data_IF_113063026454
#
_entry.id   IF_113063026454
#
_cell.length_a   1.000
_cell.length_b   1.000
_cell.length_c   1.000
_cell.angle_alpha   90.00
_cell.angle_beta   90.00
_cell.angle_gamma   90.00
#
_symmetry.space_group_name_H-M   'P 1'
#
loop_
_entity.id
_entity.type
_entity.pdbx_description
1 polymer ?
#
# COMPACT_ATOMS: atom_id res chain seq x y z
N UNK A 1 11.24 -7.00 18.75
CA UNK A 1 10.03 -6.68 17.97
C UNK A 1 9.02 -6.03 18.96
N UNK A 2 8.79 -5.34 18.60
CA UNK A 2 7.79 -4.20 18.98
C UNK A 2 6.65 -4.87 18.83
N UNK A 3 5.52 -5.54 20.01
CA UNK A 3 4.07 -6.24 19.84
C UNK A 3 3.30 -4.87 20.34
N UNK A 4 2.26 -4.90 19.18
CA UNK A 4 1.17 -4.12 19.38
C UNK A 4 -0.19 -4.85 19.26
N UNK A 5 -1.12 -4.53 19.65
CA UNK A 5 -2.47 -4.70 19.20
C UNK A 5 -3.29 -3.95 18.69
N UNK A 6 -3.96 -4.44 17.45
CA UNK A 6 -4.69 -3.07 17.35
C UNK A 6 -6.37 -3.67 17.02
N UNK A 7 -7.60 -2.83 16.92
CA UNK A 7 -8.89 -3.26 17.02
C UNK A 7 -9.44 -2.99 18.52
N UNK A 8 -10.85 -3.69 19.26
CA UNK A 8 -11.74 -3.03 19.96
C UNK A 8 -10.76 -4.02 21.18
N UNK A 9 -9.81 -3.40 21.50
CA UNK A 9 -8.83 -4.40 22.77
C UNK A 9 -9.99 -4.26 24.17
N UNK A 10 -10.64 -2.50 24.10
CA UNK A 10 -11.16 -2.24 25.40
C UNK A 10 -12.45 -3.09 25.87
N UNK A 11 -13.03 -4.13 24.32
CA UNK A 11 -13.87 -4.54 24.91
C UNK A 11 -13.68 -6.18 24.95
N UNK A 12 -12.22 -6.13 24.97
CA UNK A 12 -12.21 -7.72 25.58
C UNK A 12 -12.11 -8.17 27.11
N UNK A 13 -12.33 -9.42 27.72
CA UNK A 13 -11.93 -9.74 29.13
C UNK A 13 -10.31 -9.61 30.07
N UNK A 14 -10.86 -8.63 30.89
CA UNK A 14 -9.61 -8.20 31.62
C UNK A 14 -8.34 -9.00 31.66
N UNK A 15 -8.43 -10.24 31.66
CA UNK A 15 -7.05 -10.96 31.55
C UNK A 15 -6.57 -11.12 29.75
N UNK A 16 -7.25 -10.86 29.10
CA UNK A 16 -6.93 -10.27 27.74
C UNK A 16 -6.40 -9.13 27.19
N UNK A 17 -6.64 -8.09 28.60
CA UNK A 17 -6.43 -6.19 28.47
C UNK A 17 -4.87 -6.47 29.42
N UNK A 18 -5.50 -7.39 30.17
CA UNK A 18 -3.56 -7.40 31.13
C UNK A 18 -2.22 -7.79 30.21
N UNK A 19 -2.84 -8.92 29.25
CA UNK A 19 -2.08 -9.69 28.53
C UNK A 19 -1.32 -8.81 27.60
N UNK A 20 -1.91 -8.06 26.80
CA UNK A 20 -1.75 -6.75 25.87
C UNK A 20 -0.72 -5.89 26.45
N UNK A 21 -1.47 -5.22 27.40
CA UNK A 21 -0.74 -4.32 27.97
C UNK A 21 0.66 -4.48 28.38
N UNK A 22 0.73 -5.99 29.21
CA UNK A 22 2.25 -6.39 29.58
C UNK A 22 2.96 -6.78 28.00
N UNK A 23 2.54 -7.32 27.08
CA UNK A 23 3.26 -7.35 25.98
C UNK A 23 4.38 -5.93 25.46
N UNK A 24 2.95 -5.06 25.18
CA UNK A 24 3.03 -3.82 24.80
C UNK A 24 4.59 -2.82 25.38
N UNK A 25 3.99 -2.93 27.08
CA UNK A 25 4.89 -2.10 28.03
C UNK A 25 6.37 -3.01 27.35
N UNK A 26 6.24 -4.22 27.82
CA UNK A 26 7.62 -4.67 27.59
C UNK A 26 8.17 -4.63 26.65
N UNK A 27 8.10 -4.70 25.29
CA UNK A 27 8.19 -4.53 24.18
C UNK A 27 8.24 -2.76 23.16
N UNK A 28 7.63 -1.89 24.20
CA UNK A 28 7.77 -0.40 23.63
C UNK A 28 9.56 -0.21 23.20
N UNK A 29 10.48 -0.38 23.63
CA UNK A 29 11.53 0.04 23.47
C UNK A 29 12.31 -0.20 21.96
N UNK A 30 11.64 -1.74 21.54
CA UNK A 30 12.21 -2.31 20.76
C UNK A 30 11.78 -1.60 19.13
N UNK A 31 12.55 -1.59 18.04
CA UNK A 31 12.78 -0.71 16.84
C UNK A 31 13.37 -1.58 16.02
N UNK A 32 13.64 -2.99 15.96
CA UNK A 32 13.97 -4.12 14.62
C UNK A 32 13.08 -4.20 13.66
N UNK A 33 11.87 -5.07 14.50
CA UNK A 33 10.48 -5.14 14.00
C UNK A 33 9.17 -4.85 14.80
N UNK A 34 7.90 -4.68 14.14
CA UNK A 34 6.65 -4.60 14.51
C UNK A 34 6.17 -5.47 14.59
N UNK A 35 5.31 -6.13 15.87
CA UNK A 35 4.51 -7.01 15.46
C UNK A 35 3.17 -6.65 15.68
N UNK A 36 1.95 -6.44 15.08
CA UNK A 36 0.88 -6.00 15.33
C UNK A 36 -0.14 -6.80 15.16
N UNK A 37 -0.85 -7.24 16.55
CA UNK A 37 -2.30 -8.32 16.78
C UNK A 37 -3.25 -7.98 16.51
N UNK A 38 -4.09 -8.24 15.60
CA UNK A 38 -5.31 -7.81 15.13
C UNK A 38 -6.40 -8.55 16.43
N UNK A 39 -7.05 -7.76 17.51
CA UNK A 39 -7.92 -8.47 18.05
C UNK A 39 -8.73 -7.85 18.51
N UNK A 40 -9.94 -8.55 18.55
CA UNK A 40 -11.67 -7.66 18.09
C UNK A 40 -11.86 -6.78 16.87
N UNK A 41 -10.67 -7.01 15.64
CA UNK A 41 -10.51 -6.02 14.69
C UNK A 41 -11.56 -6.70 13.88
N UNK A 42 -12.05 -5.25 13.37
CA UNK A 42 -12.76 -5.11 11.92
C UNK A 42 -12.37 -3.79 11.11
N UNK A 43 -12.17 -3.50 9.52
CA UNK A 43 -11.74 -2.53 9.28
C UNK A 43 -12.52 -1.39 9.19
N UNK A 44 -14.10 -1.88 8.97
CA UNK A 44 -15.17 -1.13 9.30
C UNK A 44 -14.83 -0.43 10.20
N UNK A 45 -15.11 -1.32 11.03
CA UNK A 45 -15.40 -0.72 12.50
C UNK A 45 -14.24 0.47 12.90
N UNK A 46 -12.81 0.25 12.52
CA UNK A 46 -12.23 1.82 12.88
C UNK A 46 -12.00 2.76 11.75
N UNK A 47 -12.36 2.42 10.73
CA UNK A 47 -13.40 3.49 9.55
C UNK A 47 -14.10 4.20 10.42
N UNK A 48 -15.31 3.63 11.09
CA UNK A 48 -16.63 4.15 11.59
C UNK A 48 -16.04 4.96 12.89
N UNK A 49 -14.54 4.44 13.75
CA UNK A 49 -14.09 5.20 14.28
C UNK A 49 -13.62 6.67 14.73
N UNK A 50 -12.56 6.60 13.83
CA UNK A 50 -12.25 7.70 12.83
C UNK A 50 -13.20 8.68 11.94
N UNK A 51 -14.17 8.09 11.65
CA UNK A 51 -15.25 9.31 11.10
C UNK A 51 -15.98 10.02 12.45
N UNK A 52 -16.35 9.31 13.49
CA UNK A 52 -16.54 9.64 14.47
C UNK A 52 -15.75 10.82 15.32
N UNK A 53 -14.27 10.53 15.42
CA UNK A 53 -13.59 11.18 16.32
C UNK A 53 -13.17 12.47 15.26
N UNK A 54 -13.31 12.77 13.74
CA UNK A 54 -13.48 13.61 12.89
C UNK A 54 -15.00 14.69 13.48
N UNK A 55 -15.94 14.17 13.18
CA UNK A 55 -17.36 14.22 13.22
C UNK A 55 -17.35 15.28 15.12
N UNK A 56 -16.47 14.59 15.72
CA UNK A 56 -16.49 15.22 16.91
C UNK A 56 -15.27 16.54 17.37
N UNK A 57 -14.14 16.41 16.75
CA UNK A 57 -13.07 17.20 16.75
C UNK A 57 -13.77 18.63 15.77
N UNK A 58 -14.62 18.64 14.67
CA UNK A 58 -14.69 19.27 13.93
C UNK A 58 -16.25 20.17 14.89
N UNK A 59 -17.02 19.14 15.66
CA UNK A 59 -18.02 20.28 16.63
C UNK A 59 -17.60 20.25 17.83
N UNK A 60 -16.36 19.75 18.63
CA UNK A 60 -15.46 20.84 19.45
C UNK A 60 -14.88 22.08 18.58
N UNK A 61 -14.78 22.77 17.37
CA UNK A 61 -13.90 23.50 16.83
C UNK A 61 -12.55 23.25 16.60
N UNK A 62 -11.92 21.88 17.04
CA UNK A 62 -10.89 21.68 17.29
C UNK A 62 -10.29 21.26 15.60
N UNK A 63 -10.94 21.21 14.42
CA UNK A 63 -10.67 20.36 13.35
C UNK A 63 -11.55 21.29 12.34
N UNK A 64 -10.87 22.19 11.50
CA UNK A 64 -11.71 22.06 10.13
C UNK A 64 -12.07 21.98 9.44
N UNK A 65 -13.54 21.61 8.82
CA UNK A 65 -13.93 20.43 7.46
C UNK A 65 -13.39 20.46 6.43
N UNK A 66 -12.71 21.44 6.23
CA UNK A 66 -11.07 21.88 5.02
C UNK A 66 -10.24 21.51 5.27
N UNK A 67 -9.68 21.22 6.55
CA UNK A 67 -8.40 20.76 6.34
C UNK A 67 -8.57 19.08 6.79
N UNK A 68 -9.82 18.09 6.75
CA UNK A 68 -10.01 16.75 6.80
C UNK A 68 -9.05 16.55 5.59
N UNK A 69 -8.30 15.88 5.72
CA UNK A 69 -7.19 14.70 4.47
C UNK A 69 -7.18 13.46 4.85
N UNK A 70 -6.15 13.12 3.95
CA UNK A 70 -6.01 11.50 3.93
C UNK A 70 -5.02 11.33 5.30
N UNK A 71 -4.35 11.94 5.61
CA UNK A 71 -3.46 12.14 6.64
C UNK A 71 -4.16 12.31 7.92
N UNK A 72 -4.95 13.07 8.00
CA UNK A 72 -5.97 13.25 9.29
C UNK A 72 -6.53 12.13 9.49
N UNK A 73 -7.31 11.02 8.15
CA UNK A 73 -7.81 10.42 8.75
C UNK A 73 -7.15 8.95 9.14
N UNK A 74 -5.94 8.70 8.77
CA UNK A 74 -4.93 7.97 9.06
C UNK A 74 -4.10 7.76 10.19
N UNK A 75 -4.35 9.28 11.25
CA UNK A 75 -3.92 9.31 12.57
C UNK A 75 -5.11 9.32 13.65
N UNK A 76 -6.31 9.05 12.92
CA UNK A 76 -6.81 8.89 13.52
C UNK A 76 -7.22 7.12 13.64
N UNK A 77 -7.44 6.89 12.40
CA UNK A 77 -7.07 4.76 12.34
C UNK A 77 -6.64 4.37 13.52
N UNK A 78 -5.18 5.32 13.62
CA UNK A 78 -4.21 4.46 14.35
C UNK A 78 -3.73 5.71 15.03
N UNK A 79 -3.52 5.21 16.34
CA UNK A 79 -2.71 6.32 16.95
C UNK A 79 -1.41 6.12 17.25
N UNK A 80 -1.02 5.78 15.90
CA UNK A 80 0.65 5.57 15.70
C UNK A 80 0.73 5.43 14.00
N UNK A 81 1.81 5.94 13.67
CA UNK A 81 1.99 5.58 12.18
C UNK A 81 2.21 3.87 12.17
N UNK A 82 1.24 3.75 10.97
CA UNK A 82 1.32 2.29 10.09
C UNK A 82 2.09 2.23 8.89
N UNK A 83 2.61 1.66 8.19
CA UNK A 83 2.87 1.87 7.02
C UNK A 83 1.84 0.92 6.33
N UNK A 84 1.95 1.01 5.17
CA UNK A 84 0.68 0.41 3.77
C UNK A 84 1.26 -0.54 3.86
N UNK A 85 -0.13 -1.90 3.61
CA UNK A 85 0.08 -3.34 3.18
C UNK A 85 1.14 -3.36 1.98
N UNK A 86 1.92 -4.13 1.81
CA UNK A 86 2.39 -4.71 0.94
C UNK A 86 2.31 -6.08 -0.05
N UNK A 87 1.68 -6.62 1.00
CA UNK A 87 1.17 -8.52 1.05
C UNK A 87 0.26 -8.50 2.23
N UNK A 88 -0.86 -9.36 1.66
CA UNK A 88 -1.92 -9.73 2.61
C UNK A 88 -1.50 -11.69 1.78
N UNK A 89 -1.54 -12.11 2.93
CA UNK A 89 -1.23 -13.70 2.74
C UNK A 89 -2.62 -14.02 3.97
N UNK A 90 -3.67 -15.32 3.14
CA UNK A 90 -4.65 -15.76 3.23
C UNK A 90 -4.69 -17.19 3.27
N UNK A 91 -4.50 -17.88 4.38
CA UNK A 91 -4.72 -19.41 4.45
C UNK A 91 -6.24 -20.08 4.24
N UNK A 92 -6.85 -20.85 4.20
CA UNK A 92 -7.56 -21.75 4.04
C UNK A 92 -8.51 -21.48 3.07
N UNK A 93 -8.10 -21.22 1.94
CA UNK A 93 -8.65 -21.54 0.50
C UNK A 93 -9.48 -20.73 0.19
N UNK A 94 -10.25 -19.69 1.04
CA UNK A 94 -10.79 -18.93 0.55
C UNK A 94 -10.55 -17.32 0.21
N UNK A 95 -11.22 -16.57 -0.84
CA UNK A 95 -10.36 -15.46 -1.85
C UNK A 95 -11.04 -14.09 -1.71
N UNK A 96 -11.04 -14.27 -0.49
CA UNK A 96 -11.40 -12.82 -0.17
C UNK A 96 -10.39 -12.05 1.17
N UNK A 97 -10.86 -10.89 1.66
CA UNK A 97 -10.07 -9.90 2.40
C UNK A 97 -10.30 -10.17 3.49
N UNK A 98 -12.01 -10.35 3.95
CA UNK A 98 -12.68 -10.51 5.11
C UNK A 98 -12.77 -9.18 5.93
N UNK A 99 -12.97 -8.16 5.34
CA UNK A 99 -12.39 -6.98 5.95
C UNK A 99 -10.94 -6.22 7.32
N UNK A 100 -10.45 -7.01 6.54
CA UNK A 100 -8.75 -6.98 6.79
C UNK A 100 -7.90 -5.90 6.29
N UNK A 101 -7.74 -4.92 7.16
CA UNK A 101 -7.46 -3.80 6.55
C UNK A 101 -6.94 -3.07 5.16
N UNK A 102 -8.97 -2.36 5.80
CA UNK A 102 -9.25 -1.75 3.94
C UNK A 102 -8.52 -0.60 3.76
N UNK A 103 -8.14 0.02 4.56
CA UNK A 103 -7.80 1.47 4.80
C UNK A 103 -6.44 1.12 4.16
N UNK A 104 -5.09 0.32 4.31
CA UNK A 104 -4.09 0.05 3.96
C UNK A 104 -3.61 -0.97 3.33
N UNK A 105 -4.93 -1.70 2.77
CA UNK A 105 -4.54 -2.44 1.79
C UNK A 105 -5.16 -1.36 0.68
N UNK A 106 -3.88 -0.89 0.28
CA UNK A 106 -4.05 0.94 -0.89
C UNK A 106 -4.37 0.36 -2.12
N UNK A 107 -5.43 0.21 -2.36
CA UNK A 107 -5.86 -0.73 -3.70
C UNK A 107 -4.93 -1.53 -4.37
N UNK A 108 -4.72 -1.36 -5.32
CA UNK A 108 -4.15 -1.88 -6.55
C UNK A 108 -2.54 -2.07 -6.19
N UNK A 109 -2.02 -1.89 -4.93
CA UNK A 109 -1.07 -1.63 -4.23
C UNK A 109 -0.40 -2.80 -3.53
N UNK A 110 -1.62 -2.95 -2.91
CA UNK A 110 -1.52 -4.50 -1.78
C UNK A 110 -1.35 -5.78 -2.61
N UNK A 111 -0.89 -6.58 -3.01
CA UNK A 111 -0.87 -7.70 -3.34
C UNK A 111 -1.22 -8.84 -2.26
N UNK A 112 -2.54 -9.44 -3.30
CA UNK A 112 -3.01 -10.66 -2.44
C UNK A 112 -2.60 -12.14 -2.93
N UNK A 113 -2.41 -12.94 -1.77
CA UNK A 113 -1.78 -13.84 -2.02
C UNK A 113 -3.27 -14.85 -0.94
N UNK A 114 -3.54 -15.80 -2.14
CA UNK A 114 -4.60 -16.96 -1.19
C UNK A 114 -4.10 -18.26 -1.77
N UNK A 115 -4.04 -19.09 -0.27
CA UNK A 115 -3.38 -20.50 0.02
C UNK A 115 -4.78 -21.48 0.37
N UNK A 116 -4.37 -22.30 -0.28
CA UNK A 116 -5.42 -23.85 0.09
C UNK A 116 -4.95 -24.24 1.87
N UNK A 117 -3.91 -23.96 2.00
CA UNK A 117 -3.36 -25.00 3.51
C UNK A 117 -4.14 -24.14 4.64
N UNK A 118 -4.74 -24.50 5.35
CA UNK A 118 -5.22 -24.11 6.33
C UNK A 118 -4.15 -23.68 7.35
N UNK A 119 -3.86 -22.69 8.21
CA UNK A 119 -2.99 -21.94 9.05
C UNK A 119 -2.03 -22.66 10.13
N UNK A 120 -2.97 -23.59 10.81
CA UNK A 120 -1.85 -24.90 11.95
C UNK A 120 -1.19 -25.39 10.55
N UNK A 121 -0.74 -25.94 9.00
CA UNK A 121 -0.44 -26.52 7.87
C UNK A 121 0.85 -25.41 7.55
N UNK A 122 0.12 -24.39 7.13
CA UNK A 122 0.96 -23.19 6.59
C UNK A 122 2.55 -23.27 7.04
N UNK A 123 3.37 -23.42 5.96
CA UNK A 123 4.68 -23.32 6.46
C UNK A 123 5.64 -22.64 6.12
N UNK A 124 7.03 -22.67 6.13
CA UNK A 124 7.90 -21.33 5.30
C UNK A 124 7.57 -21.16 3.72
N UNK A 125 7.49 -22.73 3.44
CA UNK A 125 7.30 -23.12 1.90
C UNK A 125 6.28 -22.24 1.30
N UNK A 126 5.27 -22.05 2.09
CA UNK A 126 4.42 -20.87 1.28
C UNK A 126 4.03 -19.63 1.91
N UNK A 127 4.96 -19.32 2.85
CA UNK A 127 5.78 -18.03 2.77
C UNK A 127 6.20 -17.56 1.54
N UNK A 128 7.37 -17.89 1.54
CA UNK A 128 8.20 -17.78 0.36
C UNK A 128 7.46 -17.63 -0.94
N UNK A 129 6.31 -18.50 -1.18
CA UNK A 129 5.32 -18.49 -2.12
C UNK A 129 5.00 -16.98 -2.52
N UNK A 130 4.41 -16.53 -1.21
CA UNK A 130 3.35 -15.48 -0.88
C UNK A 130 4.70 -14.48 -1.43
N UNK A 131 5.68 -14.48 -0.38
CA UNK A 131 6.67 -13.56 -0.91
C UNK A 131 6.99 -13.21 -2.75
N UNK A 132 7.13 -14.48 -3.03
CA UNK A 132 7.63 -14.38 -5.07
C UNK A 132 6.63 -13.91 -5.35
N UNK A 133 5.08 -14.47 -5.12
CA UNK A 133 4.14 -13.27 -6.03
C UNK A 133 4.24 -12.01 -5.37
N UNK A 134 4.42 -11.54 -4.42
CA UNK A 134 4.36 -9.71 -4.06
C UNK A 134 5.25 -9.61 -5.37
N UNK A 135 6.78 -10.20 -5.24
CA UNK A 135 8.00 -9.65 -6.14
C UNK A 135 7.42 -9.60 -7.39
N UNK A 136 7.10 -10.61 -7.94
CA UNK A 136 6.34 -11.03 -9.49
C UNK A 136 4.76 -10.11 -9.71
N UNK A 137 4.14 -9.43 -8.91
CA UNK A 137 3.17 -8.21 -9.45
C UNK A 137 3.79 -6.92 -9.35
N UNK A 138 5.27 -6.75 -8.19
CA UNK A 138 5.65 -5.36 -7.97
C UNK A 138 6.05 -5.17 -9.55
N UNK A 139 6.98 -5.99 -9.82
CA UNK A 139 7.16 -6.35 -11.20
C UNK A 139 6.89 -6.13 -12.44
N UNK A 140 5.65 -6.44 -12.26
CA UNK A 140 4.65 -6.63 -13.56
C UNK A 140 4.26 -4.84 -13.21
N UNK A 141 3.59 -3.99 -12.38
CA UNK A 141 2.94 -3.09 -11.88
C UNK A 141 4.19 -2.02 -12.43
N UNK A 142 5.14 -2.23 -12.08
CA UNK A 142 6.02 -1.41 -12.67
C UNK A 142 6.36 -1.19 -14.15
N UNK A 143 6.10 -2.49 -15.02
CA UNK A 143 6.04 -2.75 -16.34
C UNK A 143 5.08 -1.84 -16.85
N UNK A 144 3.76 -2.29 -16.11
CA UNK A 144 2.45 -1.92 -16.72
C UNK A 144 2.47 -0.38 -16.93
N UNK A 145 2.98 0.35 -15.37
CA UNK A 145 3.17 1.98 -14.99
C UNK A 145 3.88 2.53 -16.28
N UNK A 146 5.24 1.90 -16.70
CA UNK A 146 5.74 2.47 -18.19
C UNK A 146 5.48 2.32 -19.38
N UNK A 147 4.79 1.12 -19.38
CA UNK A 147 4.24 1.08 -20.80
C UNK A 147 2.72 1.97 -20.96
N UNK A 148 2.48 2.59 -19.78
CA UNK A 148 1.46 3.42 -19.63
C UNK A 148 1.70 4.68 -19.62
N UNK A 149 2.84 5.13 -19.53
CA UNK A 149 3.42 6.68 -19.23
C UNK A 149 3.54 6.69 -21.35
N UNK A 150 4.78 5.38 -21.92
CA UNK A 150 4.99 5.74 -23.13
C UNK A 150 3.82 5.78 -23.87
N UNK A 151 2.65 5.37 -23.70
CA UNK A 151 1.64 5.41 -24.55
C UNK A 151 0.80 7.09 -24.50
N UNK A 152 0.88 7.15 -23.32
CA UNK A 152 0.70 8.77 -22.87
C UNK A 152 1.38 9.61 -23.79
N UNK A 153 2.83 9.56 -23.65
CA UNK A 153 3.92 10.40 -24.30
C UNK A 153 3.63 10.11 -25.66
N UNK A 154 3.41 8.93 -25.90
CA UNK A 154 3.18 8.79 -27.61
C UNK A 154 1.46 9.51 -28.06
N UNK A 155 0.95 8.95 -27.45
CA UNK A 155 -0.59 10.02 -27.87
C UNK A 155 -0.30 11.57 -27.62
N UNK A 156 0.24 12.04 -26.60
CA UNK A 156 0.53 13.53 -26.75
C UNK A 156 1.68 14.02 -27.86
N UNK A 157 2.28 12.99 -28.97
CA UNK A 157 3.01 13.00 -29.90
C UNK A 157 2.62 14.21 -30.68
N UNK A 158 1.88 14.56 -30.39
CA UNK A 158 1.18 16.31 -31.32
C UNK A 158 1.73 17.63 -30.60
N UNK A 159 1.98 17.70 -29.46
CA UNK A 159 2.07 18.43 -28.44
C UNK A 159 3.89 18.75 -28.24
N UNK A 160 4.30 20.09 -28.42
CA UNK A 160 5.68 20.77 -27.89
C UNK A 160 6.03 20.15 -26.84
N UNK A 161 7.42 19.79 -26.94
CA UNK A 161 8.26 18.97 -25.84
C UNK A 161 8.57 19.43 -24.80
N UNK A 162 7.87 20.90 -24.59
CA UNK A 162 7.99 21.09 -23.05
C UNK A 162 6.74 20.95 -22.13
N UNK A 163 5.64 20.77 -22.74
CA UNK A 163 4.27 19.84 -22.25
C UNK A 163 4.49 18.46 -21.88
N UNK A 164 5.55 17.59 -22.87
CA UNK A 164 5.82 16.63 -22.92
C UNK A 164 7.18 16.52 -21.82
N UNK A 165 7.80 17.28 -21.41
CA UNK A 165 8.76 17.20 -19.98
C UNK A 165 8.03 17.54 -19.14
N UNK A 166 7.02 18.77 -18.96
CA UNK A 166 6.11 18.64 -17.48
C UNK A 166 5.32 17.82 -17.37
N UNK A 167 4.62 17.06 -18.18
CA UNK A 167 4.00 15.36 -17.73
C UNK A 167 4.81 14.44 -17.41
N UNK A 168 6.36 14.28 -17.99
CA UNK A 168 7.16 13.29 -17.32
C UNK A 168 7.65 14.04 -16.21
N UNK A 169 7.57 15.03 -15.47
CA UNK A 169 7.76 15.49 -14.69
C UNK A 169 7.35 15.51 -13.25
N UNK A 170 5.82 15.49 -14.06
CA UNK A 170 4.88 15.24 -12.77
C UNK A 170 4.47 13.95 -12.32
N UNK A 171 5.69 12.84 -13.46
CA UNK A 171 5.25 11.79 -13.16
C UNK A 171 7.13 11.30 -12.73
N UNK A 172 7.81 12.26 -12.54
CA UNK A 172 9.16 11.31 -11.84
C UNK A 172 9.27 11.05 -10.49
N UNK A 173 8.59 10.82 -9.63
CA UNK A 173 8.17 9.79 -8.64
C UNK A 173 7.55 8.60 -9.24
N UNK A 174 7.30 8.25 -10.65
CA UNK A 174 6.42 7.36 -11.13
C UNK A 174 7.57 6.48 -12.05
N UNK A 175 8.52 6.79 -12.87
CA UNK A 175 9.28 6.58 -13.46
C UNK A 175 10.59 5.67 -12.65
N UNK A 176 11.13 4.69 -12.94
CA UNK A 176 12.23 3.39 -12.31
C UNK A 176 13.20 4.39 -12.25
N UNK A 177 14.24 4.42 -11.53
CA UNK A 177 15.64 4.90 -11.84
C UNK A 177 15.99 4.49 -13.21
N UNK A 178 17.45 5.35 -13.75
CA UNK A 178 17.69 5.29 -15.22
C UNK A 178 18.06 3.93 -15.83
N UNK A 179 18.90 2.87 -14.90
CA UNK A 179 19.11 1.63 -15.55
C UNK A 179 17.64 1.27 -15.91
N UNK A 180 16.82 0.87 -15.41
CA UNK A 180 15.18 0.64 -16.14
C UNK A 180 14.35 1.12 -17.69
N UNK A 181 15.13 1.91 -18.01
CA UNK A 181 14.93 2.82 -19.04
C UNK A 181 15.84 2.11 -20.24
N UNK A 182 16.83 2.13 -20.40
CA UNK A 182 17.83 1.03 -21.37
C UNK A 182 17.29 -0.20 -21.38
N UNK A 183 16.91 -1.00 -20.48
CA UNK A 183 16.20 -2.16 -20.74
C UNK A 183 15.15 -2.69 -21.48
N UNK A 184 14.08 -1.66 -21.50
CA UNK A 184 12.80 -1.54 -22.48
C UNK A 184 12.95 -1.09 -23.50
N UNK A 185 14.06 -1.04 -24.27
CA UNK A 185 14.40 -0.92 -25.53
C UNK A 185 14.05 1.17 -26.37
N UNK A 186 13.92 1.76 -25.40
CA UNK A 186 13.42 3.20 -25.80
C UNK A 186 14.76 3.57 -27.20
N UNK A 187 15.58 3.13 -27.39
CA UNK A 187 16.51 3.52 -28.44
C UNK A 187 16.32 2.98 -29.43
N UNK A 188 15.23 2.27 -29.70
CA UNK A 188 14.23 1.99 -31.12
C UNK A 188 13.57 2.96 -31.46
N UNK A 189 13.73 4.21 -30.57
CA UNK A 189 12.84 5.03 -30.88
C UNK A 189 13.72 6.44 -31.95
N UNK A 190 14.28 6.57 -31.96
CA UNK A 190 15.25 7.47 -32.64
C UNK A 190 15.96 6.79 -34.72
N UNK A 191 15.28 5.57 -34.62
CA UNK A 191 15.50 5.30 -36.33
C UNK A 191 14.32 5.80 -37.21
N UNK A 192 13.50 6.08 -37.15
CA UNK A 192 12.53 6.64 -37.95
C UNK A 192 12.47 8.05 -38.52
N UNK A 193 13.69 8.85 -38.18
CA UNK A 193 13.25 10.53 -38.98
C UNK A 193 14.59 10.33 -39.66
N UNK A 194 14.80 9.91 -40.93
CA UNK A 194 15.79 10.17 -41.63
C UNK A 194 15.37 9.31 -42.83
N UNK A 195 14.36 9.93 -44.12
CA UNK A 195 14.10 8.68 -45.87
C UNK A 195 13.19 9.65 -46.37
N UNK A 196 13.12 11.08 -46.47
CA UNK A 196 12.31 11.65 -47.20
C UNK A 196 13.05 12.74 -48.19
N UNK A 197 13.85 12.86 -49.14
CA UNK A 197 14.23 13.85 -49.75
C UNK A 197 15.12 13.72 -50.63
N UNK A 198 15.32 13.96 -51.88
CA UNK A 198 15.90 13.53 -53.43
C UNK A 198 15.51 12.21 -54.12
N UNK A 199 14.85 12.46 -55.38
CA UNK A 199 14.50 13.14 -56.44
C UNK A 199 13.68 14.59 -56.66
#
# INVERSE_FOLDING_TARGET
VCIRAIGEVEQLPERVREAVDYAERRTAHYDSFTLNVALAYGGRNELLGAARDVAAAVEAGTLDPGDIDVAEIEDRIYDRPLRDVDLIIRTGGDERTSNFLPWHANGNEAAVFFCTPYWPEFSKVDFLRAVRTYESREQSWRRTRVERALALVKALGGVELTEARNVIERFRGTVPDEPAVEELGVDELEVEREGSSVE
#
